data_IF_519044378422
#
_entry.id   IF_519044378422
#
_cell.length_a   1.000
_cell.length_b   1.000
_cell.length_c   1.000
_cell.angle_alpha   90.00
_cell.angle_beta   90.00
_cell.angle_gamma   90.00
#
_symmetry.space_group_name_H-M   'P 1'
#
loop_
_entity.id
_entity.type
_entity.pdbx_description
1 polymer ?
#
# COMPACT_ATOMS: atom_id res chain seq x y z
N UNK A 1 31.82 -7.87 30.29
CA UNK A 1 31.78 -6.55 29.12
C UNK A 1 31.83 -7.61 28.19
N UNK A 2 30.74 -8.35 27.72
CA UNK A 2 30.90 -9.24 26.43
C UNK A 2 29.47 -8.82 25.66
N UNK A 3 29.05 -7.94 24.57
CA UNK A 3 28.25 -7.86 24.53
C UNK A 3 27.99 -9.36 23.22
N UNK A 4 26.60 -9.94 23.76
CA UNK A 4 25.97 -11.05 23.03
C UNK A 4 25.10 -10.55 21.83
N UNK A 5 25.58 -10.47 20.72
CA UNK A 5 24.47 -10.32 19.49
C UNK A 5 23.94 -10.93 18.54
N UNK A 6 22.42 -11.42 18.29
CA UNK A 6 22.43 -12.43 17.29
C UNK A 6 21.76 -11.58 16.60
N UNK A 7 21.44 -11.65 15.11
CA UNK A 7 21.28 -10.79 14.44
C UNK A 7 21.16 -11.58 12.65
N UNK A 8 19.95 -11.51 12.14
CA UNK A 8 19.71 -12.21 11.36
C UNK A 8 18.66 -11.33 9.74
N UNK A 9 19.28 -11.09 8.88
CA UNK A 9 19.33 -10.35 7.64
C UNK A 9 18.09 -11.17 6.77
N UNK A 10 16.73 -10.62 6.38
CA UNK A 10 15.68 -11.26 6.08
C UNK A 10 16.06 -10.69 4.42
N UNK A 11 15.84 -11.80 3.45
CA UNK A 11 16.08 -11.81 2.02
C UNK A 11 15.05 -12.67 2.09
N UNK A 12 13.99 -11.83 1.14
CA UNK A 12 14.05 -11.97 -0.86
C UNK A 12 13.64 -11.33 -1.26
N UNK A 13 13.77 -10.08 -1.02
CA UNK A 13 13.62 -8.56 -1.78
C UNK A 13 13.84 -7.58 -1.35
N UNK A 14 14.75 -6.49 -1.89
CA UNK A 14 14.93 -5.05 -1.02
C UNK A 14 13.48 -4.23 -1.09
N UNK A 15 12.93 -3.10 0.26
CA UNK A 15 11.53 -2.68 -0.08
C UNK A 15 11.98 -1.04 -0.63
N UNK A 16 11.10 -1.05 -1.34
CA UNK A 16 11.28 -0.02 -2.62
C UNK A 16 11.12 1.16 -1.69
N UNK A 17 11.82 2.96 -1.86
CA UNK A 17 11.65 3.78 -1.55
C UNK A 17 10.58 4.69 -2.29
N UNK A 18 10.04 4.45 -3.37
CA UNK A 18 8.79 4.64 -4.05
C UNK A 18 7.30 4.25 -3.81
N UNK A 19 6.90 3.20 -2.50
CA UNK A 19 5.82 2.60 -2.11
C UNK A 19 6.10 2.40 -0.89
N UNK A 20 4.95 2.44 -0.53
CA UNK A 20 4.22 2.47 1.01
C UNK A 20 4.81 0.83 1.63
N UNK A 21 5.40 0.77 2.76
CA UNK A 21 5.38 -0.75 3.15
C UNK A 21 5.58 -0.60 4.63
N UNK A 22 5.45 -1.82 5.56
CA UNK A 22 5.70 -1.88 6.64
C UNK A 22 6.17 -3.42 6.74
N UNK A 23 7.33 -3.65 7.91
CA UNK A 23 7.53 -4.43 8.76
C UNK A 23 7.17 -4.63 9.73
N UNK A 24 6.72 -6.11 10.31
CA UNK A 24 6.37 -6.21 11.50
C UNK A 24 6.79 -7.55 12.56
N UNK A 25 7.14 -7.03 13.01
CA UNK A 25 7.35 -8.81 14.34
C UNK A 25 6.44 -8.68 15.47
N UNK A 26 6.34 -10.04 16.23
CA UNK A 26 5.83 -10.17 17.19
C UNK A 26 7.27 -10.82 18.34
N UNK A 27 7.14 -9.83 19.79
CA UNK A 27 8.55 -9.57 20.39
C UNK A 27 8.07 -10.81 21.84
N UNK A 28 8.54 -10.70 21.82
CA UNK A 28 8.18 -11.80 23.82
C UNK A 28 9.38 -11.93 24.49
N UNK A 29 9.44 -11.14 25.65
CA UNK A 29 10.27 -10.78 26.34
C UNK A 29 9.57 -10.66 28.06
N UNK A 30 10.06 -12.16 28.20
CA UNK A 30 9.46 -12.32 30.05
C UNK A 30 10.15 -11.65 30.65
N UNK A 31 9.59 -11.54 31.76
CA UNK A 31 10.13 -10.96 33.61
C UNK A 31 11.65 -12.02 33.41
N UNK A 32 12.63 -11.25 33.49
CA UNK A 32 14.06 -12.22 33.92
C UNK A 32 14.76 -11.36 35.26
N UNK A 33 15.25 -12.16 35.55
CA UNK A 33 15.88 -12.07 36.50
C UNK A 33 17.15 -11.08 36.54
N UNK A 34 16.91 -9.57 36.25
CA UNK A 34 17.94 -8.48 35.74
C UNK A 34 18.96 -8.67 36.94
N UNK A 35 19.81 -8.42 37.21
CA UNK A 35 20.82 -8.03 38.14
C UNK A 35 21.58 -6.29 37.91
N UNK A 36 22.26 -5.87 38.97
CA UNK A 36 22.75 -4.52 38.45
C UNK A 36 23.82 -4.77 37.03
N UNK A 37 23.64 -3.58 36.20
CA UNK A 37 24.20 -3.70 34.73
C UNK A 37 24.01 -4.88 34.03
N UNK A 38 22.68 -5.31 33.73
CA UNK A 38 22.07 -5.91 32.53
C UNK A 38 20.81 -5.21 31.67
N UNK A 39 21.67 -5.79 30.49
CA UNK A 39 20.29 -5.56 29.70
C UNK A 39 20.26 -6.52 28.42
N UNK A 40 18.13 -6.65 27.94
CA UNK A 40 18.15 -7.75 27.04
C UNK A 40 17.13 -6.84 26.01
N UNK A 41 16.98 -7.28 25.05
CA UNK A 41 16.65 -6.66 24.21
C UNK A 41 16.35 -7.53 22.66
N UNK A 42 15.33 -7.55 21.89
CA UNK A 42 15.10 -7.51 20.84
C UNK A 42 13.85 -6.83 19.59
N UNK A 43 14.27 -6.77 18.48
CA UNK A 43 13.88 -6.12 17.52
C UNK A 43 13.99 -6.10 16.37
N UNK A 44 14.20 -5.24 15.44
CA UNK A 44 14.40 -4.82 14.42
C UNK A 44 14.93 -3.85 13.50
N UNK A 45 15.91 -3.60 13.01
CA UNK A 45 16.61 -2.37 11.98
C UNK A 45 16.19 -2.59 10.52
N UNK A 46 16.09 -1.13 10.36
CA UNK A 46 15.65 -0.74 8.97
C UNK A 46 16.87 -0.27 8.34
N UNK A 47 17.49 -0.09 7.53
CA UNK A 47 18.73 0.55 6.94
C UNK A 47 18.70 0.59 5.67
N UNK A 48 19.35 2.06 4.83
CA UNK A 48 19.42 2.12 3.31
C UNK A 48 20.32 1.13 2.81
N UNK A 49 19.70 0.54 2.03
CA UNK A 49 20.70 -0.44 1.04
C UNK A 49 22.19 0.11 0.59
N UNK A 50 22.40 1.22 -0.07
CA UNK A 50 23.35 1.80 -0.17
C UNK A 50 24.98 2.45 0.57
N UNK A 51 24.07 2.69 2.07
CA UNK A 51 24.72 3.52 2.89
C UNK A 51 23.99 2.15 4.57
N UNK A 52 24.38 1.52 4.79
CA UNK A 52 24.10 1.00 5.56
C UNK A 52 24.60 1.45 7.03
N UNK A 53 25.00 2.83 7.33
CA UNK A 53 25.43 3.31 8.29
C UNK A 53 24.36 4.15 8.54
N UNK A 54 23.24 4.80 7.69
CA UNK A 54 21.75 4.78 7.74
C UNK A 54 20.99 3.84 7.99
N UNK A 55 20.75 4.43 9.39
CA UNK A 55 19.67 3.22 9.83
C UNK A 55 18.49 3.58 11.08
N UNK A 56 17.58 2.82 11.11
CA UNK A 56 16.69 2.81 12.51
C UNK A 56 16.73 1.41 12.98
N UNK A 57 16.56 2.05 14.32
CA UNK A 57 16.58 0.34 15.23
C UNK A 57 15.05 0.81 16.11
N UNK A 58 14.49 -0.33 16.11
CA UNK A 58 13.23 -0.30 17.30
C UNK A 58 13.25 -2.05 18.23
N UNK A 59 13.27 -1.86 19.47
CA UNK A 59 13.10 -3.13 20.22
C UNK A 59 12.56 -2.63 21.47
N UNK A 60 12.22 -3.86 22.18
CA UNK A 60 11.78 -3.91 23.31
C UNK A 60 13.00 -4.52 23.93
N UNK A 61 13.19 -3.79 25.08
CA UNK A 61 14.15 -3.43 26.14
C UNK A 61 13.67 -3.67 27.31
N UNK A 62 14.68 -4.70 27.91
CA UNK A 62 14.71 -4.64 29.49
C UNK A 62 15.84 -4.94 30.30
N UNK A 63 16.31 -3.83 31.07
CA UNK A 63 17.55 -3.46 31.19
C UNK A 63 17.22 -3.11 33.08
N UNK A 64 18.39 -3.12 33.92
CA UNK A 64 18.82 -2.54 34.65
C UNK A 64 19.71 -1.91 35.23
N UNK A 65 19.79 -0.92 35.01
CA UNK A 65 21.54 -0.08 35.52
C UNK A 65 21.79 0.60 36.84
N UNK A 66 20.12 0.91 37.28
CA UNK A 66 19.94 1.36 38.50
C UNK A 66 18.83 0.60 39.13
N UNK A 67 17.45 0.65 38.27
CA UNK A 67 16.28 0.25 38.75
C UNK A 67 15.67 -0.70 37.80
N UNK A 68 15.27 -1.80 37.61
CA UNK A 68 14.78 -2.57 36.83
C UNK A 68 13.54 -1.83 35.73
N UNK A 69 14.11 -1.40 34.22
CA UNK A 69 13.35 -0.74 33.64
C UNK A 69 12.80 -1.91 32.62
N UNK A 70 11.14 -0.97 31.32
CA UNK A 70 11.16 -1.83 30.10
C UNK A 70 10.61 -0.84 29.69
N UNK A 71 10.92 -0.56 28.14
CA UNK A 71 10.72 0.28 27.13
C UNK A 71 10.64 -0.36 25.56
N UNK A 72 9.98 0.64 24.84
CA UNK A 72 10.70 0.11 23.62
C UNK A 72 11.21 1.52 23.27
N UNK A 73 12.58 1.11 22.91
CA UNK A 73 13.63 2.22 22.29
C UNK A 73 13.59 1.96 20.53
N UNK A 74 14.21 3.42 20.39
CA UNK A 74 14.18 3.69 18.81
C UNK A 74 15.58 4.64 18.75
N UNK A 75 16.32 3.84 18.28
CA UNK A 75 17.74 4.87 17.60
C UNK A 75 17.43 4.79 15.92
N UNK A 76 17.73 6.12 15.92
CA UNK A 76 17.75 6.76 14.31
C UNK A 76 19.48 7.24 14.17
N UNK A 77 19.97 6.91 13.64
CA UNK A 77 21.45 7.29 12.98
C UNK A 77 21.18 7.93 11.58
N UNK A 78 22.55 9.00 11.40
CA UNK A 78 22.54 9.34 9.65
C UNK A 78 24.12 9.74 9.72
N UNK A 79 24.92 9.17 8.92
CA UNK A 79 25.93 9.34 9.30
C UNK A 79 26.73 9.43 10.10
N UNK A 80 26.50 8.68 11.30
CA UNK A 80 27.33 8.66 12.89
C UNK A 80 26.59 9.53 13.60
N UNK A 81 25.43 10.42 13.02
CA UNK A 81 24.77 11.02 14.23
C UNK A 81 23.71 10.15 14.79
N UNK A 82 23.44 9.92 15.86
CA UNK A 82 22.02 9.58 16.33
C UNK A 82 21.41 9.87 17.24
N UNK A 83 19.77 9.74 17.57
CA UNK A 83 18.56 10.59 18.24
C UNK A 83 17.82 9.19 18.32
N UNK A 84 17.26 9.40 19.70
CA UNK A 84 16.86 8.61 21.04
C UNK A 84 15.24 8.99 21.05
N UNK A 85 14.84 7.76 21.00
CA UNK A 85 13.23 7.54 21.44
C UNK A 85 13.12 6.74 22.31
N UNK A 86 12.20 6.71 23.28
CA UNK A 86 11.56 5.23 24.52
C UNK A 86 10.45 6.05 24.73
N UNK A 87 9.52 4.83 24.70
CA UNK A 87 8.53 4.63 25.43
C UNK A 87 8.46 3.50 26.50
N UNK A 88 8.28 3.68 27.73
CA UNK A 88 8.12 3.26 29.15
C UNK A 88 6.99 1.74 28.63
N UNK A 89 7.23 1.18 29.18
CA UNK A 89 5.81 0.07 29.18
C UNK A 89 5.83 -1.02 30.24
N UNK A 90 5.21 -1.98 30.64
CA UNK A 90 5.10 -3.02 31.00
C UNK A 90 5.05 -4.34 30.27
N UNK A 91 4.38 -4.41 29.14
CA UNK A 91 4.91 -5.38 28.51
C UNK A 91 5.83 -6.40 28.52
N UNK A 92 5.33 -8.06 28.55
CA UNK A 92 6.43 -8.96 28.48
C UNK A 92 6.21 -9.33 27.06
N UNK A 93 5.53 -9.08 26.16
CA UNK A 93 5.17 -9.11 24.72
C UNK A 93 4.72 -8.03 23.95
N UNK A 94 4.40 -8.12 22.44
CA UNK A 94 3.83 -7.14 21.81
C UNK A 94 4.04 -7.36 20.45
N UNK A 95 3.50 -6.47 19.35
CA UNK A 95 4.29 -6.40 18.43
C UNK A 95 4.84 -4.82 17.79
N UNK A 96 6.04 -5.29 17.19
CA UNK A 96 7.08 -3.88 16.97
C UNK A 96 6.54 -3.65 15.02
N UNK A 97 6.56 -2.26 14.80
CA UNK A 97 6.51 -2.35 13.95
C UNK A 97 7.13 -0.80 13.04
N UNK A 98 8.26 -1.16 11.94
CA UNK A 98 8.76 0.05 11.19
C UNK A 98 7.95 0.49 10.10
N UNK A 99 7.05 1.79 9.83
CA UNK A 99 6.74 1.38 8.42
C UNK A 99 6.84 2.86 7.65
N UNK A 100 7.11 2.70 6.66
CA UNK A 100 7.46 3.38 5.41
C UNK A 100 6.48 4.13 4.21
N UNK A 101 6.46 5.73 4.85
CA UNK A 101 5.01 6.96 3.91
C UNK A 101 6.08 7.01 2.93
N UNK A 102 5.84 6.93 1.99
CA UNK A 102 6.37 7.06 0.48
C UNK A 102 6.11 8.60 -0.07
N UNK A 103 5.04 8.85 0.30
CA UNK A 103 4.35 10.57 -0.27
C UNK A 103 4.75 10.78 0.70
N UNK A 104 5.39 11.32 1.83
CA UNK A 104 5.25 12.07 3.40
C UNK A 104 6.91 12.32 3.57
N UNK A 105 8.11 11.06 2.65
CA UNK A 105 8.95 10.80 2.95
C UNK A 105 9.69 10.32 4.19
N UNK A 106 8.93 9.54 5.77
CA UNK A 106 9.07 9.45 6.64
C UNK A 106 9.10 7.68 7.05
N UNK A 107 9.53 7.38 7.91
CA UNK A 107 9.53 6.22 8.75
C UNK A 107 8.80 6.58 9.90
N UNK A 108 7.92 5.68 10.23
CA UNK A 108 7.23 5.34 11.72
C UNK A 108 7.38 4.37 12.47
N UNK A 109 7.64 4.43 13.63
CA UNK A 109 8.53 3.16 14.52
C UNK A 109 7.17 2.89 15.56
N UNK A 110 6.42 2.13 15.44
CA UNK A 110 5.11 1.60 16.35
C UNK A 110 5.35 0.61 16.79
N UNK A 111 4.65 0.44 18.03
CA UNK A 111 4.20 -0.46 19.15
C UNK A 111 2.67 -0.94 19.50
N UNK A 112 2.77 -1.90 19.56
CA UNK A 112 1.51 -2.67 19.94
C UNK A 112 1.30 -3.65 21.08
N UNK A 113 1.15 -3.46 22.45
CA UNK A 113 1.78 -3.41 23.32
C UNK A 113 0.64 -4.35 24.09
N UNK A 114 -0.42 -5.67 23.45
CA UNK A 114 -0.90 -6.56 23.68
C UNK A 114 -0.89 -7.49 22.49
N UNK A 115 -0.03 -6.78 21.42
CA UNK A 115 0.08 -7.31 20.59
C UNK A 115 -0.94 -8.07 19.33
N UNK A 116 -0.80 -8.54 18.23
CA UNK A 116 -1.34 -9.57 17.34
C UNK A 116 -2.78 -10.32 17.66
N UNK A 117 -3.04 -10.47 18.27
CA UNK A 117 -4.07 -11.42 19.07
C UNK A 117 -5.34 -10.51 19.38
N UNK A 118 -5.47 -9.60 19.12
CA UNK A 118 -7.21 -8.59 19.50
C UNK A 118 -7.08 -7.69 18.37
N UNK A 119 -6.68 -7.32 17.46
CA UNK A 119 -6.53 -6.72 16.12
C UNK A 119 -5.64 -5.86 16.85
N UNK A 120 -4.82 -4.77 15.99
CA UNK A 120 -4.10 -3.87 16.37
C UNK A 120 -4.36 -2.47 16.76
N UNK A 121 -3.49 -2.42 17.97
CA UNK A 121 -3.80 -0.80 18.56
C UNK A 121 -2.08 -0.37 18.56
N UNK A 122 -1.68 0.50 17.13
CA UNK A 122 -0.97 1.32 17.26
C UNK A 122 -0.63 2.10 18.03
N UNK A 123 0.49 2.49 19.19
CA UNK A 123 0.95 3.42 19.76
C UNK A 123 2.38 4.16 18.65
N UNK A 124 2.66 5.34 18.71
CA UNK A 124 3.62 5.85 17.23
C UNK A 124 4.92 6.03 18.90
N UNK A 125 6.23 5.55 18.88
CA UNK A 125 7.11 5.45 19.46
C UNK A 125 8.16 6.88 18.98
N UNK A 126 8.38 6.56 17.82
CA UNK A 126 8.82 7.75 16.85
C UNK A 126 8.55 7.50 15.52
N UNK A 127 8.88 8.63 15.02
CA UNK A 127 8.79 8.58 13.21
C UNK A 127 9.79 10.22 12.49
N UNK A 128 10.19 9.68 12.00
CA UNK A 128 11.69 10.48 10.85
C UNK A 128 11.46 10.57 9.60
N UNK A 129 11.63 11.87 8.96
CA UNK A 129 11.68 12.35 8.15
C UNK A 129 13.06 11.43 7.19
N UNK A 130 13.23 10.93 6.05
CA UNK A 130 14.52 10.47 5.61
C UNK A 130 15.19 10.72 4.17
N UNK A 131 14.54 12.29 4.09
CA UNK A 131 14.79 13.17 2.52
C UNK A 131 15.21 14.40 2.64
N UNK A 132 15.38 14.90 4.04
CA UNK A 132 15.24 16.33 4.70
C UNK A 132 16.03 16.27 5.87
N UNK A 133 16.53 17.72 5.83
CA UNK A 133 17.38 18.13 7.30
C UNK A 133 18.75 16.90 7.92
N UNK A 134 18.65 17.05 9.23
CA UNK A 134 19.59 16.17 9.90
C UNK A 134 19.31 14.84 9.88
N UNK A 135 18.05 14.43 9.36
CA UNK A 135 17.72 12.70 9.24
C UNK A 135 17.91 12.54 7.74
N UNK A 136 18.37 12.89 6.60
CA UNK A 136 18.88 12.99 5.07
C UNK A 136 19.43 11.83 4.75
N UNK A 137 19.02 10.94 4.76
CA UNK A 137 19.73 9.39 4.00
C UNK A 137 20.10 9.36 2.87
N UNK A 138 19.91 10.58 1.91
CA UNK A 138 20.62 10.81 0.77
C UNK A 138 19.72 9.80 -0.14
N UNK A 139 18.46 9.28 0.28
CA UNK A 139 17.61 8.27 -0.93
C UNK A 139 17.03 8.71 -2.14
N UNK A 140 16.76 8.07 -2.94
CA UNK A 140 16.42 8.77 -4.30
C UNK A 140 15.02 7.31 -4.73
N UNK A 141 14.56 7.72 -5.98
CA UNK A 141 13.64 6.92 -6.31
C UNK A 141 13.83 5.12 -6.49
N UNK A 142 15.26 5.43 -7.31
CA UNK A 142 16.07 4.11 -6.77
C UNK A 142 16.36 3.31 -5.84
N UNK A 143 16.33 4.21 -4.75
CA UNK A 143 16.99 3.35 -3.03
C UNK A 143 15.64 2.71 -2.85
N UNK A 144 16.61 2.04 -1.87
CA UNK A 144 15.58 0.70 -1.19
C UNK A 144 16.04 0.58 -0.13
N UNK A 145 15.22 -0.26 1.04
CA UNK A 145 15.91 -0.36 2.25
C UNK A 145 15.97 -2.07 2.51
N UNK A 146 16.73 -2.28 3.31
CA UNK A 146 16.66 -3.62 4.14
C UNK A 146 16.21 -3.68 5.42
N UNK A 147 15.66 -5.26 6.09
CA UNK A 147 15.73 -5.08 7.25
C UNK A 147 16.24 -6.54 8.16
N UNK A 148 16.99 -6.16 8.96
CA UNK A 148 17.04 -6.83 9.85
C UNK A 148 16.26 -6.95 11.35
N UNK A 149 16.47 -9.04 11.72
CA UNK A 149 15.79 -8.76 12.74
C UNK A 149 17.23 -9.25 13.52
N UNK A 150 16.96 -8.70 14.91
CA UNK A 150 17.60 -9.10 15.79
C UNK A 150 17.68 -8.96 17.53
N UNK A 151 18.50 -9.63 18.30
CA UNK A 151 18.05 -9.34 19.63
C UNK A 151 19.90 -9.32 20.47
N UNK A 152 20.05 -8.94 21.16
CA UNK A 152 21.24 -8.76 22.37
C UNK A 152 20.56 -9.13 23.58
N UNK A 153 22.17 -9.42 24.56
CA UNK A 153 22.25 -9.44 25.80
C UNK A 153 23.59 -8.68 26.39
N UNK A 154 23.61 -8.10 27.33
CA UNK A 154 24.42 -7.50 28.38
C UNK A 154 24.58 -8.28 29.08
N UNK A 155 26.01 -8.95 29.63
CA UNK A 155 25.81 -9.19 31.38
C UNK A 155 24.84 -9.94 31.75
N UNK A 156 24.25 -11.03 30.87
CA UNK A 156 23.12 -11.90 31.04
C UNK A 156 23.33 -13.15 29.87
N UNK A 157 23.48 -14.43 30.77
CA UNK A 157 23.61 -15.51 29.81
C UNK A 157 21.52 -16.24 29.43
N UNK A 158 21.52 -16.01 28.25
CA UNK A 158 19.84 -16.20 27.71
C UNK A 158 20.31 -17.81 27.59
N UNK A 159 18.88 -18.47 28.37
CA UNK A 159 18.41 -19.90 27.73
C UNK A 159 17.52 -19.98 27.09
N UNK A 160 16.79 -21.28 25.94
CA UNK A 160 15.64 -21.19 25.79
C UNK A 160 14.66 -21.85 26.46
N UNK A 161 14.83 -21.64 28.02
CA UNK A 161 13.62 -21.58 28.89
C UNK A 161 13.16 -19.92 29.26
N UNK A 162 14.44 -19.54 29.16
CA UNK A 162 13.73 -17.74 29.36
C UNK A 162 12.87 -17.36 28.31
N UNK A 163 12.53 -18.11 27.02
CA UNK A 163 11.50 -17.59 26.12
C UNK A 163 12.01 -16.28 25.75
N UNK A 164 13.26 -15.62 25.37
CA UNK A 164 13.11 -14.71 24.41
C UNK A 164 12.90 -15.10 22.89
N UNK A 165 12.04 -14.57 22.44
CA UNK A 165 12.42 -14.64 20.79
C UNK A 165 11.77 -13.99 20.09
N UNK A 166 11.34 -13.62 19.16
CA UNK A 166 10.76 -12.90 17.92
C UNK A 166 10.06 -14.05 17.38
N UNK A 167 8.75 -13.63 16.65
CA UNK A 167 8.37 -14.63 15.81
C UNK A 167 7.04 -13.85 14.79
N UNK A 168 6.31 -14.63 13.62
CA UNK A 168 5.47 -13.93 12.96
C UNK A 168 6.21 -12.78 12.23
N UNK A 169 7.40 -12.93 11.64
CA UNK A 169 7.78 -11.75 10.92
C UNK A 169 6.79 -11.28 9.77
N UNK A 170 6.33 -10.25 9.49
CA UNK A 170 5.71 -9.94 8.38
C UNK A 170 6.17 -8.56 7.62
N UNK A 171 6.06 -8.67 5.81
CA UNK A 171 6.52 -7.47 5.13
C UNK A 171 5.18 -7.88 4.64
N UNK A 172 4.06 -6.00 5.02
CA UNK A 172 3.02 -5.77 4.02
C UNK A 172 3.14 -4.43 3.16
N UNK A 173 3.00 -4.70 2.29
CA UNK A 173 2.78 -3.75 1.23
C UNK A 173 1.46 -2.77 1.22
N UNK A 174 0.72 -2.10 1.40
CA UNK A 174 -0.32 -1.46 1.02
C UNK A 174 -0.97 -2.01 -0.40
N UNK A 175 -2.23 -2.74 -0.32
CA UNK A 175 -2.87 -2.78 -1.86
C UNK A 175 -3.05 -1.64 -2.59
N UNK A 176 -2.67 -1.69 -3.33
CA UNK A 176 -2.83 -0.46 -4.36
C UNK A 176 -4.13 -1.20 -5.16
N UNK A 177 -5.11 -0.11 -5.35
CA UNK A 177 -6.12 -0.74 -6.16
C UNK A 177 -6.80 0.28 -6.77
N UNK A 178 -7.53 -0.07 -7.96
CA UNK A 178 -8.46 0.66 -8.85
C UNK A 178 -9.92 -0.41 -9.16
N UNK A 179 -10.73 0.42 -8.73
CA UNK A 179 -12.18 -0.32 -9.32
C UNK A 179 -13.13 0.94 -10.24
N UNK A 180 -13.19 -0.08 -10.99
CA UNK A 180 -14.67 0.85 -12.18
C UNK A 180 -16.02 0.62 -11.48
N UNK A 181 -16.60 2.07 -11.38
CA UNK A 181 -17.76 2.35 -10.47
C UNK A 181 -18.99 2.59 -11.47
N UNK A 182 -18.44 3.17 -12.81
CA UNK A 182 -19.15 3.24 -14.16
C UNK A 182 -18.25 3.26 -15.27
N UNK A 183 -18.75 2.38 -16.53
CA UNK A 183 -19.59 1.86 -16.76
C UNK A 183 -19.82 0.61 -15.74
N UNK A 184 -20.83 -0.07 -15.43
CA UNK A 184 -21.09 -1.63 -14.93
C UNK A 184 -21.58 -2.71 -15.77
N UNK A 185 -20.87 -3.93 -16.17
CA UNK A 185 -20.94 -4.98 -16.34
C UNK A 185 -22.23 -5.23 -16.81
N UNK A 186 -22.18 -5.45 -18.45
CA UNK A 186 -23.24 -4.93 -19.04
C UNK A 186 -24.20 -4.26 -19.01
N UNK A 187 -23.87 -2.74 -18.71
CA UNK A 187 -24.63 -1.30 -18.70
C UNK A 187 -24.51 -0.72 -20.34
N UNK A 188 -26.13 -0.90 -20.87
CA UNK A 188 -25.76 -0.28 -22.34
C UNK A 188 -26.18 1.28 -22.21
N UNK A 189 -25.64 2.07 -23.36
CA UNK A 189 -25.57 3.03 -23.56
C UNK A 189 -25.60 3.75 -24.98
N UNK A 190 -26.77 4.71 -25.13
CA UNK A 190 -26.73 5.19 -26.60
C UNK A 190 -25.51 6.75 -26.80
N UNK A 191 -26.08 6.73 -27.98
CA UNK A 191 -25.05 7.99 -27.94
C UNK A 191 -23.31 7.69 -28.49
N UNK A 192 -22.45 8.22 -28.41
CA UNK A 192 -21.10 8.01 -28.86
C UNK A 192 -19.93 8.67 -27.66
N UNK A 193 -20.63 8.95 -26.27
CA UNK A 193 -19.80 8.58 -25.00
C UNK A 193 -20.69 8.71 -24.01
N UNK A 194 -19.63 8.12 -23.04
CA UNK A 194 -19.85 8.03 -22.03
C UNK A 194 -18.91 8.36 -20.81
N UNK A 195 -19.34 8.35 -19.12
CA UNK A 195 -18.28 8.52 -17.97
C UNK A 195 -17.88 7.66 -17.74
N UNK A 196 -16.23 7.08 -17.38
CA UNK A 196 -15.72 6.45 -16.57
C UNK A 196 -15.56 6.84 -15.52
N UNK A 197 -16.18 6.48 -14.35
CA UNK A 197 -15.86 6.48 -12.87
C UNK A 197 -14.70 5.56 -12.01
N UNK A 198 -13.90 5.59 -11.42
CA UNK A 198 -13.08 4.88 -10.70
C UNK A 198 -13.52 5.13 -9.20
N UNK A 199 -12.61 4.34 -8.34
CA UNK A 199 -12.46 4.16 -6.97
C UNK A 199 -11.28 3.85 -6.78
N UNK A 200 -10.36 4.82 -6.39
CA UNK A 200 -8.75 4.51 -5.67
C UNK A 200 -8.47 3.96 -4.38
N UNK A 201 -7.52 3.00 -4.33
CA UNK A 201 -7.52 2.43 -2.87
C UNK A 201 -5.85 2.23 -2.83
N UNK A 202 -5.12 2.89 -1.42
CA UNK A 202 -3.86 2.85 -1.00
C UNK A 202 -3.44 4.46 -1.31
N UNK A 203 -2.40 4.88 -0.95
CA UNK A 203 -1.65 6.07 -0.72
C UNK A 203 -0.60 5.98 -1.83
N UNK A 204 -0.05 7.39 -2.67
CA UNK A 204 1.02 7.57 -3.53
C UNK A 204 0.40 7.33 -4.86
N UNK A 205 -1.03 7.13 -5.55
CA UNK A 205 -1.30 7.46 -6.52
C UNK A 205 -0.88 8.39 -7.62
N UNK A 206 -0.38 8.96 -8.37
CA UNK A 206 -0.12 10.12 -8.85
C UNK A 206 -1.44 10.39 -10.35
N UNK A 207 -1.27 9.11 -11.02
CA UNK A 207 -2.26 9.02 -11.87
C UNK A 207 -2.64 7.71 -12.47
N UNK A 208 -4.05 7.41 -12.63
CA UNK A 208 -4.09 6.63 -13.68
C UNK A 208 -4.20 6.25 -15.24
N UNK A 209 -4.11 5.19 -16.21
CA UNK A 209 -4.76 5.17 -17.50
C UNK A 209 -5.61 4.35 -18.08
N UNK A 210 -6.36 4.60 -19.01
CA UNK A 210 -7.33 3.68 -19.03
C UNK A 210 -7.50 3.79 -21.18
N UNK A 211 -7.76 2.61 -21.42
CA UNK A 211 -7.85 2.08 -22.92
C UNK A 211 -9.20 1.57 -22.74
N UNK A 212 -9.43 1.66 -24.35
CA UNK A 212 -10.82 0.83 -25.17
C UNK A 212 -10.23 0.00 -25.47
N UNK A 213 -10.92 -1.13 -25.33
CA UNK A 213 -10.56 -2.39 -26.34
C UNK A 213 -9.47 -3.06 -26.17
N UNK A 214 -8.41 -2.88 -25.47
CA UNK A 214 -7.28 -3.72 -25.44
C UNK A 214 -6.66 -3.39 -24.19
N UNK A 215 -6.36 -4.35 -23.32
CA UNK A 215 -6.15 -4.72 -22.27
C UNK A 215 -4.49 -3.73 -22.06
N UNK A 216 -4.11 -3.35 -20.81
CA UNK A 216 -2.95 -3.32 -20.35
C UNK A 216 -1.75 -4.50 -20.42
N UNK A 217 -0.28 -3.88 -20.59
CA UNK A 217 0.95 -4.85 -20.53
C UNK A 217 0.97 -5.40 -19.19
N UNK A 218 1.39 -6.56 -18.70
CA UNK A 218 1.85 -6.95 -17.53
C UNK A 218 2.63 -6.21 -17.22
N UNK A 219 4.14 -5.61 -17.65
CA UNK A 219 4.94 -4.44 -17.14
C UNK A 219 5.27 -3.67 -18.02
N UNK A 220 6.05 -2.94 -17.81
CA UNK A 220 6.98 -1.80 -18.63
C UNK A 220 5.65 -0.71 -18.69
N UNK A 221 5.53 0.05 -19.93
CA UNK A 221 4.91 1.54 -20.45
C UNK A 221 3.65 0.99 -20.63
N UNK A 222 2.56 1.75 -19.37
CA UNK A 222 0.89 1.51 -19.67
C UNK A 222 -0.02 1.78 -21.28
N UNK A 223 0.33 2.72 -21.51
CA UNK A 223 0.22 3.56 -22.67
C UNK A 223 -1.66 3.87 -22.36
N UNK A 224 -1.25 4.29 -23.44
CA UNK A 224 -3.93 4.99 -23.60
C UNK A 224 -3.65 6.36 -23.05
N UNK A 225 -5.01 6.45 -22.46
CA UNK A 225 -5.08 7.80 -21.65
C UNK A 225 -4.87 8.22 -20.62
N UNK A 226 -4.24 9.31 -20.50
CA UNK A 226 -3.87 9.09 -18.76
C UNK A 226 -4.84 10.02 -18.53
N UNK A 227 -4.90 9.63 -16.77
CA UNK A 227 -5.84 10.83 -16.04
C UNK A 227 -5.01 11.28 -15.00
N UNK A 228 -4.44 12.51 -15.44
CA UNK A 228 -3.72 13.50 -14.06
C UNK A 228 -3.82 13.16 -12.63
N UNK A 229 -5.42 13.31 -12.63
CA UNK A 229 -5.96 13.41 -10.90
C UNK A 229 -7.35 13.10 -11.43
N UNK A 230 -7.88 13.01 -10.06
CA UNK A 230 -9.18 12.72 -10.06
C UNK A 230 -9.94 10.80 -10.56
N UNK A 231 -10.86 10.82 -10.19
CA UNK A 231 -11.65 10.15 -10.33
C UNK A 231 -12.58 9.65 -11.70
N UNK A 232 -12.69 10.22 -12.57
CA UNK A 232 -13.69 10.54 -13.49
C UNK A 232 -12.57 10.74 -15.21
N UNK A 233 -13.07 10.17 -16.23
CA UNK A 233 -12.95 10.34 -17.80
C UNK A 233 -14.19 10.77 -18.79
N UNK A 234 -14.15 10.83 -19.46
CA UNK A 234 -14.61 10.12 -20.56
C UNK A 234 -14.23 9.35 -21.74
N UNK A 235 -15.32 8.44 -21.88
CA UNK A 235 -15.51 7.45 -22.97
C UNK A 235 -16.07 8.09 -24.42
N UNK A 236 -14.89 8.73 -25.24
CA UNK A 236 -15.27 9.29 -26.51
C UNK A 236 -15.10 8.81 -27.74
N UNK A 237 -15.98 8.99 -29.17
CA UNK A 237 -16.05 8.05 -29.63
C UNK A 237 -16.45 6.90 -29.73
N UNK A 238 -17.13 6.18 -29.09
CA UNK A 238 -18.19 5.03 -28.81
C UNK A 238 -18.65 5.11 -30.25
N UNK A 239 -18.17 3.58 -30.85
CA UNK A 239 -19.01 2.70 -32.42
C UNK A 239 -20.35 2.10 -31.39
N UNK A 240 -21.35 1.47 -32.09
CA UNK A 240 -22.36 0.89 -32.10
C UNK A 240 -21.60 -0.83 -31.39
N UNK A 241 -22.00 -1.22 -30.61
CA UNK A 241 -21.04 -2.25 -30.24
C UNK A 241 -21.14 -2.80 -29.00
N UNK A 242 -19.82 -3.76 -28.69
CA UNK A 242 -19.22 -4.44 -27.15
C UNK A 242 -18.50 -3.43 -27.55
N UNK A 243 -18.16 -3.18 -25.78
CA UNK A 243 -16.59 -2.06 -25.84
C UNK A 243 -16.37 -3.00 -24.39
N UNK A 244 -15.25 -2.95 -24.27
CA UNK A 244 -14.31 -3.26 -22.94
C UNK A 244 -13.52 -2.13 -22.48
N UNK A 245 -13.93 -1.41 -21.53
CA UNK A 245 -12.75 -0.94 -20.31
C UNK A 245 -11.90 -1.04 -19.93
N UNK A 246 -10.43 -0.55 -19.95
CA UNK A 246 -9.18 -1.53 -18.93
C UNK A 246 -8.71 -0.08 -18.26
N UNK A 247 -8.46 -0.18 -17.06
CA UNK A 247 -8.00 1.13 -16.22
C UNK A 247 -6.50 0.11 -15.70
N UNK A 248 -5.49 1.04 -15.24
CA UNK A 248 -5.18 0.70 -14.38
C UNK A 248 -3.65 1.92 -13.52
N UNK A 249 -3.59 1.56 -12.32
CA UNK A 249 -2.36 2.52 -11.68
C UNK A 249 -1.59 2.21 -12.33
N UNK A 250 -0.54 3.46 -12.07
CA UNK A 250 0.96 3.46 -12.99
C UNK A 250 1.86 3.76 -11.53
N UNK A 251 3.12 4.38 -11.82
CA UNK A 251 4.21 4.85 -11.23
C UNK A 251 4.32 6.33 -11.69
N UNK A 252 4.73 6.96 -11.21
CA UNK A 252 5.24 8.49 -11.82
C UNK A 252 6.21 8.67 -13.33
N UNK A 253 6.22 7.58 -13.98
CA UNK A 253 7.15 7.20 -15.01
C UNK A 253 5.84 7.23 -16.05
N UNK A 254 4.60 6.41 -15.87
CA UNK A 254 3.39 5.85 -16.93
C UNK A 254 3.59 4.41 -16.89
N UNK A 255 4.43 3.72 -15.53
CA UNK A 255 4.67 1.75 -16.14
C UNK A 255 4.08 1.90 -14.85
N UNK A 256 3.31 0.51 -15.29
CA UNK A 256 2.71 -0.55 -14.98
C UNK A 256 3.35 -0.56 -13.17
N UNK A 257 2.17 -0.51 -12.97
CA UNK A 257 3.19 -1.45 -11.27
C UNK A 257 3.49 -2.58 -10.84
N UNK A 258 4.08 -3.20 -9.97
CA UNK A 258 4.25 -4.40 -9.87
C UNK A 258 3.78 -5.00 -8.26
N UNK A 259 2.98 -5.98 -7.66
CA UNK A 259 2.12 -6.42 -8.91
C UNK A 259 1.22 -5.40 -9.47
N UNK A 260 0.82 -5.60 -11.04
CA UNK A 260 -0.10 -4.39 -11.34
C UNK A 260 -1.89 -4.59 -10.29
N UNK A 261 -1.92 -3.14 -11.04
CA UNK A 261 -3.11 -2.44 -10.23
C UNK A 261 -4.38 -2.11 -11.53
N UNK A 262 -4.61 -3.45 -12.31
CA UNK A 262 -5.79 -3.41 -12.78
C UNK A 262 -7.38 -3.78 -13.40
N UNK A 263 -8.06 -3.21 -13.52
CA UNK A 263 -9.34 -3.56 -13.67
C UNK A 263 -9.94 -3.64 -15.26
N UNK A 264 -10.94 -4.07 -15.77
CA UNK A 264 -11.71 -4.13 -17.20
C UNK A 264 -13.19 -4.43 -16.55
N UNK A 265 -13.94 -3.35 -17.43
CA UNK A 265 -15.63 -3.77 -17.72
C UNK A 265 -16.02 -3.68 -18.59
N UNK A 266 -16.80 -4.89 -19.61
CA UNK A 266 -17.28 -4.88 -20.70
C UNK A 266 -18.88 -4.36 -20.44
N UNK A 267 -19.13 -3.29 -21.45
CA UNK A 267 -20.80 -2.33 -21.45
C UNK A 267 -20.97 -2.66 -23.02
N UNK A 268 -22.04 -1.77 -23.74
CA UNK A 268 -22.18 -1.73 -24.72
C UNK A 268 -23.33 -0.32 -25.49
N UNK A 269 -22.86 -0.16 -26.37
CA UNK A 269 -23.28 0.86 -26.84
C UNK A 269 -24.53 0.74 -28.29
N UNK A 270 -25.67 0.99 -28.11
CA UNK A 270 -26.75 0.65 -29.14
C UNK A 270 -27.12 1.95 -29.76
N UNK A 271 -27.22 2.12 -31.36
CA UNK A 271 -28.08 2.62 -31.63
C UNK A 271 -28.96 3.43 -31.21
N UNK A 272 -28.69 4.80 -31.29
CA UNK A 272 -30.61 5.44 -31.19
C UNK A 272 -31.54 5.05 -32.07
N UNK A 273 -32.80 4.61 -31.14
CA UNK A 273 -34.04 4.45 -32.12
C UNK A 273 -34.76 5.63 -32.92
N UNK A 274 -34.65 5.24 -33.69
CA UNK A 274 -35.11 6.33 -34.79
C UNK A 274 -36.67 6.08 -35.63
N UNK A 275 -37.80 6.42 -35.69
CA UNK A 275 -38.83 6.33 -36.38
C UNK A 275 -38.19 6.84 -38.15
N UNK A 276 -37.29 5.70 -38.87
CA UNK A 276 -37.81 6.01 -39.98
C UNK A 276 -38.53 6.04 -41.55
N UNK A 277 -39.59 5.77 -41.18
CA UNK A 277 -40.76 5.99 -41.90
C UNK A 277 -41.94 6.27 -40.58
N UNK A 278 -42.69 7.59 -41.27
CA UNK A 278 -43.64 7.37 -40.52
C UNK A 278 -45.10 7.27 -41.33
N UNK A 279 -46.30 7.12 -40.93
CA UNK A 279 -47.45 6.52 -41.33
C UNK A 279 -48.14 7.22 -42.16
N UNK A 280 -48.58 7.05 -43.48
CA UNK A 280 -48.82 7.60 -44.41
C UNK A 280 -50.39 8.00 -43.89
N UNK A 281 -51.14 9.09 -44.37
CA UNK A 281 -52.51 9.58 -43.82
C UNK A 281 -53.37 8.89 -44.91
N UNK A 282 -54.61 8.24 -43.77
CA UNK A 282 -55.13 7.32 -44.70
C UNK A 282 -56.63 8.25 -44.15
N UNK A 283 -57.48 8.01 -45.33
CA UNK A 283 -59.06 8.49 -45.32
C UNK A 283 -59.84 7.27 -45.43
N UNK A 284 -60.66 7.36 -44.44
CA UNK A 284 -61.36 6.51 -44.04
C UNK A 284 -62.90 6.73 -43.91
N UNK A 285 -64.35 5.55 -44.03
CA UNK A 285 -65.48 6.31 -43.92
C UNK A 285 -65.77 6.09 -42.51
N UNK A 286 -66.60 6.62 -41.96
CA UNK A 286 -66.90 6.99 -40.73
C UNK A 286 -67.71 5.54 -40.49
N UNK A 287 -66.66 4.51 -39.27
CA UNK A 287 -67.04 3.41 -38.47
C UNK A 287 -65.99 2.28 -39.38
N UNK A 288 -65.57 2.46 -40.36
CA UNK A 288 -64.28 1.40 -40.73
C UNK A 288 -63.48 1.63 -40.10
N UNK A 289 -62.44 0.54 -40.03
CA UNK A 289 -60.93 0.94 -39.12
C UNK A 289 -60.14 1.18 -40.48
N UNK A 290 -59.20 2.25 -40.03
CA UNK A 290 -58.26 2.54 -40.20
C UNK A 290 -56.89 1.79 -39.29
N UNK A 291 -55.86 1.24 -40.78
CA UNK A 291 -55.11 0.97 -40.43
C UNK A 291 -53.59 1.64 -40.96
N UNK A 292 -52.30 1.38 -39.88
CA UNK A 292 -51.32 2.82 -40.17
C UNK A 292 -49.75 1.88 -39.63
N UNK A 293 -49.12 1.79 -40.24
CA UNK A 293 -47.49 0.85 -40.65
C UNK A 293 -46.47 2.11 -40.01
N UNK A 294 -45.62 1.51 -39.34
CA UNK A 294 -44.50 2.84 -38.08
C UNK A 294 -43.06 1.71 -39.01
N UNK A 295 -42.41 2.25 -39.31
CA UNK A 295 -41.03 1.78 -39.40
C UNK A 295 -39.93 2.19 -38.61
N UNK A 296 -39.46 1.91 -37.34
CA UNK A 296 -38.26 1.93 -36.72
C UNK A 296 -36.83 1.27 -36.74
N UNK A 297 -35.71 2.13 -36.99
CA UNK A 297 -34.66 0.94 -36.74
C UNK A 297 -33.65 1.87 -35.41
N UNK A 298 -32.85 1.11 -34.72
CA UNK A 298 -32.00 0.93 -33.41
C UNK A 298 -32.65 0.37 -32.73
N UNK A 299 -31.85 -0.26 -31.77
CA UNK A 299 -32.60 -1.37 -30.28
C UNK A 299 -31.03 -1.94 -29.93
#
# INVERSE_FOLDING_TARGET
TDDDWAGRLWHPQALPYNQDWAAQVDVNLPDLSLVHDTEVGLGMIVLNQADADDTVSMELVAENWQNATRSVDVEFETNGNETYASMATTSTSGTLRIRWAASEKKLYMEYDADGSANGSSWAVVSSQSVDSGASNWGMNANSSFMVVIYGFSENMTLTTQDNVRLDNFKISVPERGIAITSPTTNQQFTGTSTNLNVALTGSGSYHWHYRLDSAFPASGTAGGTMVTSGTTATLSGLAVGDHTVHVALVDAQHNMLSPPATQSVSFSVHGAIAITTQPASVTVAVGDPASFTVTATGG
#
